data_IF_035844990327
#
_entry.id   IF_035844990327
#
_cell.length_a   1.000
_cell.length_b   1.000
_cell.length_c   1.000
_cell.angle_alpha   90.00
_cell.angle_beta   90.00
_cell.angle_gamma   90.00
#
_symmetry.space_group_name_H-M   'P 1'
#
loop_
_entity.id
_entity.type
_entity.pdbx_description
1 polymer ?
#
# COMPACT_ATOMS: atom_id res chain seq x y z
N UNK A 1 -19.11 7.38 -9.21
CA UNK A 1 -18.20 8.73 -8.93
C UNK A 1 -18.13 9.13 -10.19
N UNK A 2 -17.59 10.33 -10.14
CA UNK A 2 -16.89 11.26 -11.86
C UNK A 2 -16.30 12.42 -11.20
N UNK A 3 -15.08 11.79 -11.41
CA UNK A 3 -13.83 13.08 -11.35
C UNK A 3 -14.35 14.06 -12.49
N UNK A 4 -14.65 15.22 -12.37
CA UNK A 4 -14.64 16.50 -13.28
C UNK A 4 -13.54 17.28 -13.00
N UNK A 5 -12.74 17.71 -13.89
CA UNK A 5 -11.40 18.71 -13.75
C UNK A 5 -12.16 19.87 -14.56
N UNK A 6 -12.00 21.29 -13.56
CA UNK A 6 -12.62 22.28 -14.25
C UNK A 6 -11.06 22.98 -14.89
N UNK A 7 -11.51 23.51 -15.91
CA UNK A 7 -9.94 24.69 -16.20
C UNK A 7 -10.51 25.66 -15.50
N UNK A 8 -9.70 26.42 -14.93
CA UNK A 8 -9.61 28.34 -15.05
C UNK A 8 -9.28 29.07 -16.28
N UNK A 9 -9.45 29.86 -16.05
CA UNK A 9 -9.03 31.26 -16.88
C UNK A 9 -7.75 30.95 -17.60
N UNK A 10 -6.57 30.46 -17.33
CA UNK A 10 -5.35 30.01 -17.88
C UNK A 10 -4.79 29.04 -17.81
N UNK A 11 -3.09 28.67 -18.63
CA UNK A 11 -2.90 27.40 -18.52
C UNK A 11 -1.93 26.88 -17.35
N UNK A 12 -1.84 27.97 -16.43
CA UNK A 12 -0.65 28.04 -15.58
C UNK A 12 -1.68 27.17 -14.15
N UNK A 13 -2.07 26.18 -14.87
CA UNK A 13 -2.98 25.13 -13.51
C UNK A 13 -2.88 23.39 -14.49
N UNK A 14 -2.88 22.58 -13.52
CA UNK A 14 -3.22 21.27 -14.02
C UNK A 14 -3.66 20.78 -12.51
N UNK A 15 -4.39 19.62 -12.82
CA UNK A 15 -5.27 18.72 -12.10
C UNK A 15 -4.35 17.29 -12.07
N UNK A 16 -4.14 16.60 -11.33
CA UNK A 16 -3.58 15.58 -11.28
C UNK A 16 -4.74 14.74 -10.75
N UNK A 17 -4.87 13.04 -10.60
CA UNK A 17 -5.65 11.56 -9.92
C UNK A 17 -4.19 11.11 -9.81
N UNK A 18 -4.04 10.41 -8.43
CA UNK A 18 -3.34 9.59 -8.27
C UNK A 18 -3.73 9.12 -7.21
N UNK A 19 -3.68 7.20 -6.70
CA UNK A 19 -4.33 6.97 -5.34
C UNK A 19 -5.69 7.11 -5.48
N UNK A 20 -6.62 6.40 -6.04
CA UNK A 20 -8.05 6.56 -6.04
C UNK A 20 -8.32 5.24 -5.31
N UNK A 21 -8.73 5.57 -3.71
CA UNK A 21 -9.47 3.96 -3.01
C UNK A 21 -11.10 4.38 -3.09
N UNK A 22 -11.25 3.35 -2.46
CA UNK A 22 -12.95 3.34 -1.70
C UNK A 22 -12.88 2.51 -0.56
N UNK A 23 -13.50 3.16 0.46
CA UNK A 23 -13.36 2.29 1.70
C UNK A 23 -15.15 2.38 2.39
N UNK A 24 -15.95 1.52 2.21
CA UNK A 24 -16.82 0.92 3.14
C UNK A 24 -17.10 1.52 4.20
N UNK A 25 -17.39 2.61 4.57
CA UNK A 25 -17.64 2.78 6.31
C UNK A 25 -18.90 2.90 6.22
N UNK A 26 -19.45 2.58 7.72
CA UNK A 26 -20.64 2.81 7.89
C UNK A 26 -20.83 3.76 9.17
N UNK A 27 -19.80 4.56 8.99
CA UNK A 27 -19.82 6.28 9.88
C UNK A 27 -19.47 7.30 8.25
N UNK A 28 -20.00 8.47 9.04
CA UNK A 28 -19.66 9.38 8.12
C UNK A 28 -17.99 9.87 7.27
N UNK A 29 -18.03 9.69 5.77
CA UNK A 29 -16.60 9.77 6.04
C UNK A 29 -16.40 11.17 6.27
N UNK A 30 -15.41 11.61 6.59
CA UNK A 30 -14.53 12.82 6.95
C UNK A 30 -13.78 13.48 5.68
N UNK A 31 -14.95 14.62 5.06
CA UNK A 31 -14.39 15.05 3.58
C UNK A 31 -12.55 15.48 4.06
N UNK A 32 -11.38 15.66 3.17
CA UNK A 32 -10.10 16.05 3.30
C UNK A 32 -10.12 16.58 2.08
N UNK A 33 -9.83 17.60 1.79
CA UNK A 33 -9.62 18.99 2.65
C UNK A 33 -10.80 19.34 3.47
N UNK A 34 -11.18 19.81 4.51
CA UNK A 34 -12.50 19.86 5.32
C UNK A 34 -13.02 20.93 4.73
N UNK A 35 -12.63 22.25 3.68
CA UNK A 35 -13.12 23.00 2.88
C UNK A 35 -13.77 22.23 1.14
N UNK A 36 -13.43 21.22 0.98
CA UNK A 36 -13.82 20.53 0.02
C UNK A 36 -15.48 20.84 -0.32
N UNK A 37 -16.11 21.36 -1.15
CA UNK A 37 -17.59 21.37 -1.73
C UNK A 37 -18.05 20.12 -1.81
N UNK A 38 -18.66 19.30 -1.87
CA UNK A 38 -19.63 18.17 -2.29
C UNK A 38 -20.89 18.73 -2.48
N UNK A 39 -21.36 20.27 -3.12
CA UNK A 39 -22.49 20.90 -3.54
C UNK A 39 -23.19 19.26 -4.28
N UNK A 40 -24.36 18.29 -3.49
CA UNK A 40 -25.23 17.98 -4.63
C UNK A 40 -25.40 16.83 -5.32
N UNK A 41 -24.30 15.99 -5.36
CA UNK A 41 -24.26 14.65 -6.33
C UNK A 41 -23.63 13.72 -5.26
N UNK A 42 -24.03 12.96 -4.24
CA UNK A 42 -23.83 11.90 -3.86
C UNK A 42 -24.55 10.95 -4.84
N UNK A 43 -23.55 10.12 -5.56
CA UNK A 43 -24.46 9.14 -6.31
C UNK A 43 -24.05 7.54 -4.61
N UNK A 44 -25.54 6.81 -5.06
CA UNK A 44 -25.86 5.78 -3.44
C UNK A 44 -24.86 5.04 -3.57
N UNK A 45 -24.44 4.35 -2.64
CA UNK A 45 -23.08 3.74 -2.23
C UNK A 45 -23.72 2.30 -3.34
N UNK A 46 -22.73 1.97 -4.39
CA UNK A 46 -22.95 0.28 -5.23
C UNK A 46 -23.64 -0.11 -3.95
N UNK A 47 -24.61 -1.52 -3.98
CA UNK A 47 -25.06 -1.86 -3.30
C UNK A 47 -23.72 -3.18 -2.81
N UNK A 48 -23.50 -3.12 -1.33
CA UNK A 48 -22.58 -3.96 -0.89
C UNK A 48 -22.55 -5.21 -1.13
N UNK A 49 -21.59 -5.52 -1.66
CA UNK A 49 -21.51 -7.29 -2.53
C UNK A 49 -20.81 -7.45 -1.30
N UNK A 50 -21.10 -7.98 -0.63
CA UNK A 50 -20.69 -9.07 0.60
C UNK A 50 -19.82 -9.83 0.37
N UNK A 51 -18.66 -9.25 -0.50
CA UNK A 51 -17.35 -10.12 -0.51
C UNK A 51 -17.33 -11.29 0.91
N UNK A 52 -17.61 -12.02 0.80
CA UNK A 52 -17.79 -13.10 1.75
C UNK A 52 -16.30 -12.61 2.63
N UNK A 53 -16.24 -12.94 3.76
CA UNK A 53 -15.05 -12.85 4.84
C UNK A 53 -14.32 -14.12 4.26
N UNK A 54 -13.31 -14.42 2.75
CA UNK A 54 -12.60 -15.74 2.62
C UNK A 54 -12.00 -15.90 4.38
N UNK A 55 -12.64 -16.11 4.99
CA UNK A 55 -11.53 -17.13 5.64
C UNK A 55 -10.47 -17.95 5.10
N UNK A 56 -9.41 -17.54 5.54
CA UNK A 56 -8.08 -17.40 4.48
C UNK A 56 -8.06 -19.53 4.18
N UNK A 57 -8.49 -19.69 3.31
CA UNK A 57 -8.62 -20.77 2.03
C UNK A 57 -7.52 -20.87 1.60
N UNK A 58 -5.97 -21.76 2.51
CA UNK A 58 -5.15 -22.37 1.41
C UNK A 58 -4.71 -23.18 2.68
N UNK A 59 -4.98 -24.90 2.23
CA UNK A 59 -4.34 -26.21 1.84
C UNK A 59 -3.20 -25.69 1.04
N UNK A 60 -1.77 -25.84 1.91
CA UNK A 60 -0.44 -24.94 1.83
C UNK A 60 0.71 -24.68 3.05
N UNK A 61 -0.03 -24.45 3.69
CA UNK A 61 0.50 -23.08 4.91
C UNK A 61 1.86 -23.92 5.42
N UNK A 62 2.98 -23.68 4.62
CA UNK A 62 4.31 -24.02 5.47
C UNK A 62 4.73 -23.21 6.45
N UNK A 63 3.93 -22.07 6.98
CA UNK A 63 4.07 -21.13 8.05
C UNK A 63 4.24 -19.57 7.06
N UNK A 64 3.81 -19.66 6.12
CA UNK A 64 4.37 -18.07 5.59
C UNK A 64 2.96 -16.99 5.35
N UNK A 65 1.83 -17.63 6.23
CA UNK A 65 0.62 -16.60 6.72
C UNK A 65 1.05 -16.31 8.04
N UNK A 66 1.10 -14.81 8.41
CA UNK A 66 1.38 -14.40 9.76
C UNK A 66 0.68 -13.25 10.30
N UNK A 67 -0.27 -13.12 11.29
CA UNK A 67 -0.81 -12.31 11.64
C UNK A 67 -0.39 -11.72 13.29
N UNK A 68 0.77 -12.26 13.27
CA UNK A 68 1.83 -11.81 14.48
C UNK A 68 1.22 -11.98 16.08
N UNK A 69 0.07 -12.68 16.39
CA UNK A 69 -0.69 -12.73 17.27
C UNK A 69 -0.06 -14.10 18.12
N UNK A 70 1.21 -14.53 17.76
CA UNK A 70 1.53 -15.46 18.38
C UNK A 70 3.12 -15.54 17.97
N UNK A 71 3.71 -14.27 17.92
CA UNK A 71 5.02 -13.82 17.78
C UNK A 71 5.09 -13.92 16.07
N UNK A 72 6.44 -14.19 15.40
CA UNK A 72 6.56 -13.45 14.21
C UNK A 72 6.59 -14.93 13.17
N UNK A 73 5.73 -15.80 13.76
CA UNK A 73 5.15 -17.19 13.71
C UNK A 73 6.75 -17.50 13.07
N UNK A 74 6.94 -17.93 11.20
CA UNK A 74 8.51 -18.83 11.10
C UNK A 74 8.97 -17.44 10.20
N UNK A 75 8.57 -16.13 10.19
CA UNK A 75 9.59 -15.18 9.37
C UNK A 75 10.61 -15.06 10.24
N UNK A 76 11.97 -14.42 9.76
CA UNK A 76 12.95 -14.11 10.24
C UNK A 76 13.08 -12.60 9.78
N UNK A 77 14.67 -11.90 10.62
CA UNK A 77 14.37 -10.64 9.77
C UNK A 77 16.08 -10.83 8.95
N UNK A 78 16.03 -9.78 8.49
CA UNK A 78 17.03 -10.01 7.21
C UNK A 78 18.28 -8.90 7.69
N UNK A 79 19.27 -10.20 7.90
CA UNK A 79 20.81 -9.89 8.44
C UNK A 79 21.66 -8.91 7.97
N UNK A 80 21.21 -8.83 6.81
CA UNK A 80 21.79 -7.45 6.20
C UNK A 80 21.71 -5.78 5.87
N UNK A 81 20.66 -5.83 6.36
CA UNK A 81 20.19 -4.65 6.81
C UNK A 81 20.22 -4.11 7.52
N UNK A 82 20.10 -2.54 8.23
CA UNK A 82 20.47 -1.45 9.49
C UNK A 82 19.87 -2.45 10.71
N UNK A 83 18.79 -2.58 10.99
CA UNK A 83 17.79 -2.64 11.86
C UNK A 83 16.91 -4.01 11.63
N UNK A 84 15.69 -4.44 13.03
CA UNK A 84 14.71 -5.07 12.67
C UNK A 84 13.38 -4.67 13.20
N UNK A 85 12.39 -5.51 12.11
CA UNK A 85 11.08 -5.25 12.57
C UNK A 85 10.80 -5.54 14.14
N UNK A 86 10.20 -4.75 15.33
CA UNK A 86 9.62 -4.87 16.16
C UNK A 86 8.41 -5.48 16.24
N UNK A 87 7.86 -6.12 17.24
CA UNK A 87 6.28 -6.97 16.81
C UNK A 87 6.14 -5.46 18.80
N UNK A 88 4.68 -4.97 18.29
CA UNK A 88 4.44 -4.37 19.54
C UNK A 88 2.96 -4.37 19.11
N UNK A 89 2.13 -3.71 20.57
CA UNK A 89 0.65 -3.24 20.41
C UNK A 89 0.40 -2.22 21.22
N UNK A 90 -1.07 -2.05 20.57
CA UNK A 90 -0.86 -0.78 20.95
C UNK A 90 -0.46 0.65 20.03
N UNK A 91 -0.50 1.94 20.40
CA UNK A 91 -0.14 2.47 20.26
C UNK A 91 1.55 2.79 19.80
N UNK A 92 2.06 3.46 18.85
CA UNK A 92 3.18 3.77 18.71
C UNK A 92 3.83 4.29 19.91
N UNK A 93 5.62 4.61 20.22
CA UNK A 93 6.08 5.45 20.96
C UNK A 93 6.23 7.01 20.41
N UNK A 94 6.15 7.71 19.23
CA UNK A 94 5.69 8.49 18.44
C UNK A 94 4.81 9.37 18.41
N UNK A 95 4.52 10.68 18.70
CA UNK A 95 3.56 11.38 18.33
C UNK A 95 3.12 11.45 17.24
N UNK A 96 1.81 11.62 16.93
CA UNK A 96 1.19 12.09 15.40
C UNK A 96 1.68 10.76 14.17
N UNK A 97 1.90 9.51 14.77
CA UNK A 97 2.29 8.24 14.04
C UNK A 97 1.45 7.35 14.28
N UNK A 98 1.68 6.05 13.30
CA UNK A 98 2.12 4.52 13.67
C UNK A 98 0.06 4.27 13.92
N UNK A 99 -0.30 3.24 14.08
CA UNK A 99 -1.92 2.86 14.30
C UNK A 99 -1.54 2.98 15.61
N UNK A 100 -3.44 3.38 16.06
CA UNK A 100 -3.47 2.69 17.32
C UNK A 100 -3.85 1.88 18.08
N UNK A 101 -4.22 1.07 16.95
CA UNK A 101 -4.68 -0.77 17.22
C UNK A 101 -3.79 -1.62 16.25
N UNK A 102 -3.60 -2.81 16.54
CA UNK A 102 -3.70 -3.74 15.27
C UNK A 102 -4.85 -3.95 14.62
N UNK A 103 -4.76 -4.60 13.87
CA UNK A 103 -5.67 -4.71 12.16
C UNK A 103 -6.32 -5.73 12.90
N UNK A 104 -6.15 -7.24 13.40
CA UNK A 104 -6.48 -8.45 13.66
C UNK A 104 -7.93 -8.13 14.64
N UNK A 105 -7.24 -7.63 15.71
CA UNK A 105 -7.97 -7.47 16.79
C UNK A 105 -8.86 -6.20 17.13
N UNK A 106 -8.32 -5.23 16.17
CA UNK A 106 -8.80 -3.87 16.58
C UNK A 106 -8.87 -2.88 17.34
N UNK A 107 -9.72 -2.58 17.55
CA UNK A 107 -9.99 -1.17 19.42
C UNK A 107 -9.98 -2.02 20.47
N UNK A 108 -10.00 -3.55 20.41
CA UNK A 108 -9.59 -4.11 21.81
C UNK A 108 -8.58 -3.63 22.35
N UNK A 109 -7.34 -3.58 21.62
CA UNK A 109 -5.93 -3.48 21.88
C UNK A 109 -4.83 -4.35 22.82
N UNK A 110 -5.82 -5.70 22.07
CA UNK A 110 -5.40 -7.23 22.43
C UNK A 110 -4.32 -7.41 21.64
N UNK A 111 -3.97 -7.15 20.19
CA UNK A 111 -3.30 -7.64 18.83
C UNK A 111 -2.17 -7.50 18.71
N UNK A 112 -1.18 -7.72 17.98
CA UNK A 112 -0.25 -7.56 17.57
C UNK A 112 0.07 -7.30 16.46
N UNK A 113 1.07 -6.43 16.23
CA UNK A 113 1.50 -6.10 14.88
C UNK A 113 2.86 -5.80 14.39
N UNK A 114 3.57 -6.19 13.20
CA UNK A 114 5.39 -5.65 13.08
C UNK A 114 5.25 -4.18 12.72
N UNK A 115 5.97 -3.30 13.29
CA UNK A 115 6.64 -2.07 13.15
C UNK A 115 7.99 -1.97 12.94
N UNK A 116 8.54 -0.88 12.19
CA UNK A 116 9.87 -0.56 12.26
C UNK A 116 9.54 1.38 13.64
N UNK A 117 10.57 0.99 14.28
CA UNK A 117 11.06 1.88 15.12
C UNK A 117 11.81 3.02 14.56
N UNK A 118 11.04 4.49 14.09
CA UNK A 118 11.85 5.17 13.55
C UNK A 118 12.91 6.18 14.03
N UNK A 119 13.32 6.44 15.77
CA UNK A 119 13.36 7.00 16.56
C UNK A 119 14.88 6.83 17.10
N UNK A 120 15.53 7.38 17.59
CA UNK A 120 16.80 7.24 17.81
C UNK A 120 17.65 5.88 18.20
N UNK A 121 18.40 4.96 18.02
CA UNK A 121 19.73 5.61 17.06
C UNK A 121 19.38 5.37 15.45
N UNK A 122 18.49 5.35 14.72
CA UNK A 122 18.06 5.38 12.97
C UNK A 122 18.07 6.54 12.72
N UNK A 123 18.90 6.69 11.64
CA UNK A 123 18.72 7.41 10.35
C UNK A 123 18.73 7.48 9.70
N UNK A 124 18.59 8.40 8.97
CA UNK A 124 18.08 8.50 7.30
C UNK A 124 18.36 7.07 6.33
N UNK A 125 17.33 6.57 5.56
CA UNK A 125 17.72 5.00 4.86
C UNK A 125 17.77 4.10 5.50
N UNK A 126 18.20 4.34 6.84
CA UNK A 126 18.38 2.90 7.54
C UNK A 126 16.82 2.12 7.29
N UNK A 127 17.18 0.76 7.05
CA UNK A 127 16.01 -0.23 6.30
C UNK A 127 16.30 -1.36 7.55
N UNK A 128 15.12 -1.70 7.69
CA UNK A 128 15.01 -3.23 8.45
C UNK A 128 13.63 -4.26 7.56
N UNK A 129 14.12 -5.29 7.42
CA UNK A 129 13.68 -6.49 6.45
C UNK A 129 13.41 -7.56 7.43
N UNK A 130 12.02 -7.51 6.92
CA UNK A 130 11.68 -8.63 7.60
C UNK A 130 10.77 -10.19 6.27
N UNK A 131 11.87 -11.50 6.67
CA UNK A 131 11.87 -12.34 5.07
C UNK A 131 10.79 -13.40 5.39
N UNK A 132 10.04 -13.87 4.99
CA UNK A 132 9.10 -15.42 4.39
C UNK A 132 9.97 -16.20 4.61
N UNK A 133 9.74 -17.11 5.22
CA UNK A 133 10.12 -18.69 5.16
C UNK A 133 10.27 -19.16 3.40
N UNK A 134 10.67 -20.53 3.43
CA UNK A 134 11.18 -20.13 1.73
C UNK A 134 9.32 -20.77 1.23
N UNK A 135 9.66 -19.99 0.09
CA UNK A 135 7.83 -20.55 -0.94
C UNK A 135 8.88 -21.67 -2.08
N UNK A 136 7.81 -22.60 -1.75
CA UNK A 136 8.00 -23.68 -2.88
C UNK A 136 7.07 -23.39 -4.10
N UNK A 137 7.42 -23.68 -5.21
CA UNK A 137 6.76 -23.13 -6.33
C UNK A 137 5.76 -23.80 -6.39
N UNK A 138 4.02 -22.99 -6.30
CA UNK A 138 3.13 -23.49 -6.12
C UNK A 138 2.05 -22.92 -7.28
N UNK A 139 1.73 -23.25 -8.61
CA UNK A 139 1.00 -22.70 -9.32
C UNK A 139 1.39 -21.46 -10.65
N UNK A 140 0.88 -21.34 -11.44
CA UNK A 140 1.30 -19.97 -12.13
C UNK A 140 1.05 -18.95 -11.58
N UNK A 141 -0.07 -18.51 -10.35
CA UNK A 141 -0.05 -17.05 -9.85
C UNK A 141 0.06 -17.28 -8.26
N UNK A 142 0.86 -16.03 -7.92
CA UNK A 142 0.83 -16.64 -6.29
C UNK A 142 0.50 -14.60 -5.93
N UNK A 143 -1.18 -14.67 -4.98
CA UNK A 143 -0.73 -13.63 -4.22
C UNK A 143 -0.13 -13.33 -2.94
N UNK A 144 0.05 -12.36 -2.42
CA UNK A 144 0.04 -12.05 -1.24
C UNK A 144 -0.34 -10.86 -1.06
N UNK A 145 -1.22 -11.01 0.23
CA UNK A 145 -2.58 -9.90 0.82
C UNK A 145 -1.77 -9.39 2.15
N UNK A 146 -1.76 -8.57 3.06
CA UNK A 146 -0.98 -7.86 3.68
C UNK A 146 -2.09 -6.36 4.27
N UNK A 147 -1.82 -6.34 5.73
CA UNK A 147 -2.38 -5.16 6.06
C UNK A 147 -1.45 -4.37 6.44
N UNK A 148 -1.27 -3.10 6.00
CA UNK A 148 0.02 -2.00 6.51
C UNK A 148 -0.78 -0.38 7.01
N UNK A 149 -0.03 -0.09 7.89
CA UNK A 149 -0.32 1.66 8.07
C UNK A 149 1.23 2.15 8.15
N UNK A 150 0.77 3.61 7.46
CA UNK A 150 1.95 4.44 7.19
C UNK A 150 1.21 5.71 7.84
N UNK A 151 1.36 6.20 8.59
CA UNK A 151 1.30 7.58 9.03
C UNK A 151 2.40 8.29 9.79
N UNK A 152 2.67 9.93 9.47
CA UNK A 152 3.68 10.78 9.51
C UNK A 152 3.92 11.22 8.68
N UNK A 153 4.82 12.82 9.06
CA UNK A 153 5.43 13.56 8.22
C UNK A 153 6.97 13.29 7.72
N UNK A 154 7.65 11.89 8.31
CA UNK A 154 8.91 11.13 7.70
C UNK A 154 8.79 9.68 7.64
N UNK A 155 7.83 9.28 7.49
CA UNK A 155 7.46 8.45 6.99
C UNK A 155 8.71 8.08 5.12
N UNK A 156 9.19 7.12 5.40
CA UNK A 156 10.47 6.52 4.17
C UNK A 156 8.94 6.06 3.35
N UNK A 157 9.60 4.71 3.46
CA UNK A 157 9.22 3.74 2.02
C UNK A 157 8.73 2.25 2.71
N UNK A 158 7.88 1.60 2.15
CA UNK A 158 7.29 0.70 2.40
C UNK A 158 7.74 -0.35 0.95
N UNK A 159 8.94 -1.16 0.98
CA UNK A 159 9.10 -1.58 -0.24
C UNK A 159 8.89 -3.30 -0.09
N UNK A 160 8.22 -4.38 -0.97
CA UNK A 160 8.18 -5.83 -0.94
C UNK A 160 9.15 -6.15 -2.12
N UNK A 161 9.56 -6.51 -1.39
CA UNK A 161 10.89 -7.67 -2.85
C UNK A 161 10.44 -9.22 -2.96
N UNK A 162 10.32 -10.05 -3.76
CA UNK A 162 10.83 -10.67 -4.46
C UNK A 162 11.79 -11.02 -4.22
N UNK A 163 12.57 -12.63 -4.04
CA UNK A 163 14.00 -12.75 -3.80
C UNK A 163 13.90 -14.42 -4.57
N UNK A 164 14.67 -14.45 -5.97
CA UNK A 164 14.38 -15.75 -6.23
C UNK A 164 15.49 -16.89 -5.47
N UNK A 165 15.29 -17.95 -5.60
CA UNK A 165 16.86 -19.00 -5.13
C UNK A 165 18.16 -18.59 -6.13
N UNK A 166 18.19 -17.97 -6.25
CA UNK A 166 19.72 -17.55 -7.45
C UNK A 166 20.24 -16.05 -6.60
N UNK A 167 19.49 -15.87 -5.62
CA UNK A 167 19.52 -14.28 -4.65
C UNK A 167 19.56 -13.37 -5.29
N UNK A 168 18.85 -12.90 -6.09
CA UNK A 168 18.33 -11.94 -6.76
C UNK A 168 17.35 -11.31 -6.34
N UNK A 169 17.38 -10.08 -5.76
CA UNK A 169 16.25 -9.34 -5.00
C UNK A 169 15.66 -8.17 -5.93
N UNK A 170 14.31 -8.46 -6.58
CA UNK A 170 13.38 -7.61 -7.48
C UNK A 170 12.69 -6.74 -6.53
N UNK A 171 12.25 -5.25 -6.45
CA UNK A 171 11.05 -4.77 -6.31
C UNK A 171 9.70 -5.24 -6.59
N UNK A 172 8.96 -5.23 -6.31
CA UNK A 172 7.58 -6.21 -6.90
C UNK A 172 6.61 -4.79 -6.47
N UNK A 173 6.73 -4.44 -5.19
CA UNK A 173 5.71 -3.32 -4.80
C UNK A 173 6.54 -2.06 -4.12
N UNK A 174 5.91 -0.99 -3.92
CA UNK A 174 5.90 0.07 -2.94
C UNK A 174 5.59 1.07 -2.87
N UNK A 175 4.93 1.56 -1.50
CA UNK A 175 4.54 3.04 -1.54
C UNK A 175 5.23 3.78 -0.57
N UNK A 176 5.39 5.08 -0.41
CA UNK A 176 6.17 6.04 -0.58
C UNK A 176 5.33 6.81 0.48
N UNK A 177 6.28 7.66 1.60
CA UNK A 177 5.61 8.63 2.59
C UNK A 177 4.76 8.51 3.28
N UNK A 178 3.39 9.61 3.77
CA UNK A 178 2.59 9.25 4.70
C UNK A 178 1.32 9.01 3.84
N UNK A 179 0.52 7.68 3.98
CA UNK A 179 -0.46 7.12 3.58
C UNK A 179 -2.10 7.25 4.14
N UNK A 180 -2.35 7.86 5.07
CA UNK A 180 -3.33 8.17 5.67
C UNK A 180 -3.33 7.61 6.99
N UNK A 181 -4.21 7.98 8.60
CA UNK A 181 -4.42 7.48 9.70
C UNK A 181 -5.45 6.50 9.73
N UNK A 182 -4.81 5.50 8.76
CA UNK A 182 -5.60 4.02 8.60
C UNK A 182 -4.59 3.00 8.01
N UNK A 183 -5.16 1.86 8.64
CA UNK A 183 -4.82 0.23 8.14
C UNK A 183 -5.28 0.39 6.64
N UNK A 184 -4.72 -0.20 5.75
CA UNK A 184 -4.52 -0.17 4.00
C UNK A 184 -4.43 -1.35 4.11
N UNK A 185 -5.22 -2.18 2.79
CA UNK A 185 -4.94 -3.60 2.30
C UNK A 185 -3.52 -3.36 1.42
N UNK A 186 -2.50 -4.21 1.46
CA UNK A 186 -1.63 -4.31 -0.02
C UNK A 186 -2.15 -5.45 -0.55
N UNK A 187 -1.84 -5.33 -1.86
CA UNK A 187 -2.43 -6.77 -2.72
C UNK A 187 -1.18 -6.55 -3.76
N UNK A 188 -0.32 -7.34 -3.44
CA UNK A 188 0.62 -8.07 -4.43
C UNK A 188 1.08 -9.07 -5.27
N UNK A 189 0.61 -9.22 -6.78
CA UNK A 189 0.28 -10.74 -7.53
C UNK A 189 2.07 -10.19 -8.01
N UNK A 190 2.36 -11.57 -7.54
CA UNK A 190 4.00 -12.45 -8.10
C UNK A 190 3.69 -12.86 -9.45
N UNK A 191 4.09 -12.60 -10.00
CA UNK A 191 4.94 -13.04 -11.44
C UNK A 191 5.36 -14.46 -11.31
N UNK A 192 5.03 -15.59 -12.16
CA UNK A 192 5.53 -16.70 -12.19
C UNK A 192 6.57 -17.38 -12.63
N UNK A 193 7.67 -17.97 -11.34
CA UNK A 193 9.05 -18.12 -11.02
C UNK A 193 9.17 -19.48 -11.13
N UNK A 194 10.49 -19.82 -11.69
CA UNK A 194 10.78 -21.19 -12.11
C UNK A 194 11.11 -21.83 -10.77
N UNK A 195 11.77 -21.18 -9.97
CA UNK A 195 12.46 -21.46 -8.55
C UNK A 195 11.78 -21.51 -7.52
N UNK A 196 12.03 -21.78 -6.01
CA UNK A 196 11.82 -21.38 -5.19
C UNK A 196 12.02 -20.19 -4.92
N UNK A 197 11.43 -19.26 -4.04
CA UNK A 197 11.25 -17.83 -3.61
C UNK A 197 11.38 -17.38 -2.53
N UNK A 198 12.01 -16.13 -1.37
CA UNK A 198 11.13 -15.40 -0.64
C UNK A 198 10.47 -14.10 -0.75
N UNK A 199 9.38 -13.92 -0.20
CA UNK A 199 9.28 -12.41 0.21
C UNK A 199 9.93 -11.57 0.80
N UNK A 200 10.22 -9.92 0.63
CA UNK A 200 10.79 -9.38 1.69
C UNK A 200 10.11 -8.13 1.94
N UNK A 201 9.58 -7.67 2.91
CA UNK A 201 9.46 -6.85 3.68
C UNK A 201 9.96 -6.00 4.22
N UNK A 202 10.13 -4.52 3.69
CA UNK A 202 11.65 -4.08 3.79
C UNK A 202 10.81 -2.45 4.15
N UNK A 203 11.04 -2.17 5.42
CA UNK A 203 10.74 -0.85 5.88
C UNK A 203 12.24 0.14 5.58
N UNK A 204 12.20 1.38 5.22
CA UNK A 204 12.81 2.49 4.97
C UNK A 204 12.47 3.42 5.82
N UNK A 205 13.64 3.92 6.88
CA UNK A 205 13.47 4.91 7.86
C UNK A 205 13.56 6.58 7.05
N UNK A 206 12.57 6.93 6.92
CA UNK A 206 12.64 8.97 6.04
C UNK A 206 13.77 9.62 7.02
N UNK A 207 13.12 10.77 7.15
CA UNK A 207 14.00 11.78 6.79
C UNK A 207 14.12 12.19 8.69
N UNK A 208 12.99 11.67 9.61
CA UNK A 208 12.99 12.01 11.24
C UNK A 208 12.66 10.63 11.80
N UNK A 209 11.83 11.25 13.22
CA UNK A 209 11.67 9.95 13.81
C UNK A 209 10.21 9.54 13.55
N UNK A 210 9.15 10.64 13.21
CA UNK A 210 7.44 10.12 12.83
C UNK A 210 7.44 9.32 11.80
N UNK A 211 8.27 8.70 11.28
CA UNK A 211 7.80 7.70 10.35
C UNK A 211 7.68 6.19 10.60
N UNK A 212 7.26 5.78 11.61
CA UNK A 212 6.48 4.33 11.74
C UNK A 212 5.73 3.60 11.04
N UNK A 213 6.46 2.52 9.83
CA UNK A 213 5.46 1.72 9.13
C UNK A 213 5.56 0.71 10.13
N UNK A 214 3.84 -0.14 9.78
CA UNK A 214 3.34 -1.32 10.46
C UNK A 214 3.00 -2.24 9.50
N UNK A 215 2.83 -3.20 9.54
CA UNK A 215 2.56 -4.48 9.11
C UNK A 215 1.75 -5.51 9.53
N UNK A 216 0.38 -6.21 9.32
CA UNK A 216 -0.29 -7.09 9.75
C UNK A 216 -0.70 -7.81 8.51
N UNK A 217 -1.84 -8.90 9.20
CA UNK A 217 -2.41 -10.36 8.72
C UNK A 217 -1.70 -10.13 7.20
N UNK A 218 -0.52 -10.67 7.20
CA UNK A 218 0.26 -11.66 6.03
C UNK A 218 -0.59 -12.83 5.33
N UNK A 219 -0.97 -12.72 4.43
CA UNK A 219 -1.41 -14.47 3.46
C UNK A 219 -1.06 -14.58 1.90
N UNK A 220 -0.91 -15.43 2.04
CA UNK A 220 -0.61 -15.85 0.60
C UNK A 220 -0.84 -17.01 0.04
N UNK A 221 -1.75 -16.36 -1.02
CA UNK A 221 -2.66 -17.67 -2.29
C UNK A 221 -2.21 -17.91 -2.87
N UNK A 222 -2.77 -19.00 -3.79
CA UNK A 222 -2.10 -19.77 -4.90
C UNK A 222 -3.57 -19.19 -6.01
N UNK A 223 -3.76 -17.68 -6.57
CA UNK A 223 -4.50 -17.57 -7.15
C UNK A 223 -4.29 -16.26 -7.51
N UNK A 224 -5.03 -15.47 -8.47
CA UNK A 224 -4.79 -14.15 -8.89
C UNK A 224 -5.04 -13.73 -7.68
N UNK A 225 -4.46 -12.19 -7.65
CA UNK A 225 -4.72 -11.38 -6.54
C UNK A 225 -6.53 -10.47 -7.07
N UNK A 226 -7.03 -10.76 -5.94
CA UNK A 226 -8.49 -9.72 -6.62
C UNK A 226 -8.52 -8.92 -6.91
N UNK A 227 -9.36 -8.17 -7.53
CA UNK A 227 -9.30 -6.77 -8.05
C UNK A 227 -8.99 -5.79 -7.30
N UNK A 228 -8.22 -4.77 -7.56
CA UNK A 228 -7.68 -4.10 -6.21
C UNK A 228 -8.45 -2.97 -6.02
N UNK A 229 -8.97 -2.27 -4.49
CA UNK A 229 -9.81 -1.38 -3.91
C UNK A 229 -9.38 0.24 -4.90
N UNK A 230 -7.76 -0.05 -4.74
CA UNK A 230 -7.19 0.94 -4.85
C UNK A 230 -6.68 0.97 -6.49
N UNK A 231 -6.71 2.40 -7.26
CA UNK A 231 -6.51 2.65 -8.53
C UNK A 231 -5.37 3.77 -8.29
N UNK A 232 -4.09 2.93 -8.88
CA UNK A 232 -3.03 3.59 -8.54
C UNK A 232 -2.51 4.48 -9.83
N UNK A 233 -3.36 4.26 -10.79
CA UNK A 233 -2.80 3.92 -12.45
C UNK A 233 -1.45 3.37 -12.88
N UNK A 234 -0.64 2.93 -11.50
CA UNK A 234 0.63 2.04 -11.90
C UNK A 234 0.60 0.79 -12.54
N UNK A 235 -0.61 0.24 -12.25
CA UNK A 235 -0.45 -1.50 -12.56
C UNK A 235 -0.77 -1.33 -14.52
N UNK A 236 0.39 -2.36 -14.89
CA UNK A 236 0.23 -3.15 -16.61
C UNK A 236 -0.23 -3.59 -16.27
N UNK A 237 -1.09 -4.32 -16.00
CA UNK A 237 -1.92 -5.80 -16.26
C UNK A 237 -1.70 -6.80 -17.97
N UNK A 238 -0.99 -7.08 -18.25
CA UNK A 238 -0.57 -7.28 -19.50
C UNK A 238 -0.07 -5.79 -20.18
N UNK A 239 -0.35 -6.40 -21.98
CA UNK A 239 -0.51 -5.36 -22.98
C UNK A 239 -1.61 -4.00 -22.48
N UNK A 240 -2.11 -3.89 -21.24
CA UNK A 240 -3.23 -2.94 -21.43
C UNK A 240 -2.65 -2.06 -20.55
N UNK A 241 -2.54 -1.04 -20.41
CA UNK A 241 -2.40 0.54 -19.24
C UNK A 241 -3.44 0.52 -18.42
N UNK A 242 -3.78 -0.32 -17.34
CA UNK A 242 -5.19 -0.40 -16.32
C UNK A 242 -5.51 0.51 -16.26
N UNK A 243 -6.36 1.74 -16.60
CA UNK A 243 -7.15 2.74 -15.83
C UNK A 243 -7.88 1.90 -14.75
N UNK A 244 -7.73 1.13 -14.47
CA UNK A 244 -8.76 0.13 -12.97
C UNK A 244 -9.91 0.15 -13.21
N UNK A 245 -10.30 -0.08 -14.56
CA UNK A 245 -12.10 0.17 -15.00
C UNK A 245 -12.38 1.21 -15.51
N UNK A 246 -11.96 2.43 -15.54
CA UNK A 246 -12.03 3.74 -15.42
C UNK A 246 -12.45 4.24 -16.54
N UNK A 247 -13.21 4.81 -17.16
CA UNK A 247 -13.38 5.23 -18.70
C UNK A 247 -13.91 6.84 -18.63
N UNK A 248 -13.04 7.42 -19.99
CA UNK A 248 -13.27 8.52 -20.13
C UNK A 248 -14.21 8.90 -20.96
N UNK A 249 -15.30 10.31 -20.48
CA UNK A 249 -16.29 10.69 -20.75
C UNK A 249 -16.23 11.59 -22.00
N UNK A 250 -16.07 11.08 -23.61
CA UNK A 250 -15.79 11.72 -24.47
C UNK A 250 -17.51 12.88 -24.69
N UNK A 251 -17.98 13.12 -23.99
CA UNK A 251 -19.39 14.12 -24.21
C UNK A 251 -18.89 15.35 -23.82
N UNK A 252 -17.41 14.99 -22.77
CA UNK A 252 -17.23 16.44 -22.04
C UNK A 252 -15.87 17.63 -23.35
N UNK A 253 -15.45 18.21 -22.51
CA UNK A 253 -14.78 19.22 -23.45
C UNK A 253 -13.45 18.84 -23.68
N UNK A 254 -12.43 18.38 -23.17
CA UNK A 254 -11.12 17.18 -22.71
C UNK A 254 -11.06 15.82 -21.97
N UNK A 255 -10.80 15.35 -22.49
CA UNK A 255 -10.25 14.20 -21.45
C UNK A 255 -8.67 14.14 -20.78
N UNK A 256 -8.92 12.98 -19.73
CA UNK A 256 -8.26 12.69 -19.15
C UNK A 256 -7.27 12.27 -19.99
N UNK A 257 -5.36 12.75 -19.77
CA UNK A 257 -4.96 11.37 -20.11
C UNK A 257 -3.12 11.09 -19.09
N UNK A 258 -3.78 9.74 -19.17
CA UNK A 258 -2.38 9.13 -18.13
C UNK A 258 -1.11 9.03 -18.91
N UNK A 259 -0.15 9.92 -18.11
CA UNK A 259 1.26 10.24 -17.98
C UNK A 259 2.29 9.76 -17.06
N UNK A 260 3.28 9.94 -17.24
CA UNK A 260 4.34 9.58 -16.53
C UNK A 260 5.27 10.60 -16.36
N UNK A 261 5.85 11.47 -15.65
CA UNK A 261 6.98 12.47 -15.60
C UNK A 261 6.02 14.18 -15.57
N UNK A 262 6.61 14.75 -15.67
CA UNK A 262 6.16 16.19 -15.11
C UNK A 262 5.34 16.44 -16.49
N UNK A 263 4.45 17.35 -16.60
CA UNK A 263 3.40 17.72 -17.39
C UNK A 263 3.59 18.77 -18.54
N UNK A 264 3.17 18.70 -19.29
CA UNK A 264 3.44 19.47 -20.49
C UNK A 264 3.47 20.80 -20.37
N UNK A 265 2.99 21.56 -19.47
CA UNK A 265 2.80 23.28 -19.16
C UNK A 265 3.90 23.20 -18.00
N UNK A 266 4.63 24.68 -18.15
CA UNK A 266 5.35 24.82 -17.23
C UNK A 266 5.47 25.12 -15.45
N UNK A 267 5.64 24.59 -14.68
CA UNK A 267 5.48 24.50 -13.23
C UNK A 267 4.26 24.00 -12.51
N UNK A 268 3.44 23.36 -13.51
CA UNK A 268 2.07 22.68 -13.35
C UNK A 268 2.29 21.30 -13.10
N UNK A 269 1.35 20.45 -12.19
CA UNK A 269 0.85 19.23 -12.18
C UNK A 269 2.03 19.22 -10.42
N UNK A 270 1.81 17.91 -10.36
CA UNK A 270 2.46 17.07 -8.90
C UNK A 270 3.65 17.48 -9.13
N UNK A 271 4.55 17.68 -8.45
CA UNK A 271 6.16 17.75 -8.57
C UNK A 271 6.94 16.10 -8.34
N UNK A 272 6.00 15.21 -7.77
CA UNK A 272 6.43 14.19 -7.40
C UNK A 272 5.35 12.95 -7.16
N UNK A 273 5.28 11.92 -8.03
CA UNK A 273 4.18 10.53 -7.92
C UNK A 273 4.14 10.42 -6.64
N UNK A 274 2.83 10.17 -6.59
CA UNK A 274 2.19 9.95 -4.68
C UNK A 274 2.58 8.32 -4.51
N UNK A 275 1.92 7.51 -5.38
CA UNK A 275 2.24 6.53 -5.31
C UNK A 275 4.21 5.95 -4.85
N UNK A 276 4.74 6.45 -6.54
CA UNK A 276 6.65 5.69 -5.50
C UNK A 276 6.99 7.01 -5.30
N UNK A 277 6.35 8.39 -4.81
CA UNK A 277 7.30 9.65 -4.24
C UNK A 277 8.51 9.32 -5.47
N UNK A 278 8.55 9.49 -6.95
CA UNK A 278 9.50 9.59 -7.51
C UNK A 278 9.13 11.00 -8.44
N UNK A 279 10.57 12.09 -8.59
CA UNK A 279 10.46 13.12 -9.33
C UNK A 279 9.88 13.02 -10.56
N UNK A 280 8.86 14.23 -10.80
CA UNK A 280 8.28 14.55 -12.26
C UNK A 280 9.08 15.40 -12.99
#
# INVERSE_FOLDING_TARGET
VVFEGVRGNSYNGDIALDDISFTVSSANCRIQPPDALPAGMTTAAPPVSTTSSVSPTTIGNQGNDCNFESGICKWTFDSQVHFNWTRHKGSTGSGGTGPKYDHTLGSTGKGWYMFIEASYPRKPNDTAGLVSPTIQKSGPYACVLFWYHMFGPHIGALNVYMKDGGQTKTLMYQKVGSQGDEWKEGLLQLSPTKSSYQVIFEGVRGTSYQGDISLDDISFQNNQCPPSSECTFENVVGSQSSSCGWTQDGSDNFDWSRATGATASYQTGPPFDHTYGTKQ
#
